data_IF_482135903990
#
_entry.id   IF_482135903990
#
_cell.length_a   1.000
_cell.length_b   1.000
_cell.length_c   1.000
_cell.angle_alpha   90.00
_cell.angle_beta   90.00
_cell.angle_gamma   90.00
#
_symmetry.space_group_name_H-M   'P 1'
#
loop_
_entity.id
_entity.type
_entity.pdbx_description
1 polymer ?
#
# COMPACT_ATOMS: atom_id res chain seq x y z
N UNK A 1 -3.68 52.78 18.33
CA UNK A 1 -3.76 52.69 16.97
C UNK A 1 -3.12 52.67 15.79
N UNK A 2 -2.85 51.55 15.44
CA UNK A 2 -1.70 51.37 14.07
C UNK A 2 -1.13 49.91 14.32
N UNK A 3 -1.90 48.95 14.05
CA UNK A 3 -1.39 47.57 13.89
C UNK A 3 -1.46 47.36 12.12
N UNK A 4 -0.76 47.14 11.74
CA UNK A 4 -0.61 46.39 9.95
C UNK A 4 -1.46 46.46 8.96
N UNK A 5 -1.68 46.98 8.10
CA UNK A 5 -1.32 45.44 6.89
C UNK A 5 -0.19 45.87 5.21
N UNK A 6 0.68 45.36 5.44
CA UNK A 6 1.79 45.39 4.49
C UNK A 6 2.49 43.70 4.19
N UNK A 7 1.97 43.34 4.91
CA UNK A 7 3.10 41.61 4.30
C UNK A 7 1.75 40.61 3.84
N UNK A 8 0.35 40.95 3.54
CA UNK A 8 -0.40 39.75 2.79
C UNK A 8 0.16 39.46 1.49
N UNK A 9 1.41 38.77 1.02
CA UNK A 9 1.69 38.32 0.10
C UNK A 9 0.48 36.82 -0.16
N UNK A 10 -0.26 36.92 -0.53
CA UNK A 10 -1.07 35.34 -1.17
C UNK A 10 -0.14 34.40 -1.16
N UNK A 11 -0.10 33.33 0.54
CA UNK A 11 0.15 32.63 0.33
C UNK A 11 -0.76 31.48 -0.17
N UNK A 12 -0.19 30.50 -1.03
CA UNK A 12 -0.95 29.74 -2.13
C UNK A 12 -1.16 28.72 -0.77
N UNK A 13 -2.89 28.20 -0.81
CA UNK A 13 -3.41 27.30 -0.12
C UNK A 13 -2.82 26.26 0.34
N UNK A 14 -2.81 25.51 1.00
CA UNK A 14 -1.99 24.02 1.63
C UNK A 14 -1.96 23.37 0.67
N UNK A 15 -3.24 23.45 0.15
CA UNK A 15 -3.89 22.10 -0.92
C UNK A 15 -2.99 22.30 -2.35
N UNK A 16 -3.01 23.51 -2.92
CA UNK A 16 -2.44 24.21 -4.01
C UNK A 16 -1.38 23.91 -3.92
N UNK A 17 0.00 24.09 -2.71
CA UNK A 17 0.99 23.42 -2.53
C UNK A 17 1.43 22.04 -2.30
N UNK A 18 0.33 21.30 -1.61
CA UNK A 18 0.24 19.89 -2.39
C UNK A 18 0.73 19.27 -3.44
N UNK A 19 -0.18 20.31 -3.99
CA UNK A 19 -1.14 19.56 -5.90
C UNK A 19 0.41 19.77 -6.72
N UNK A 20 1.30 21.04 -6.28
CA UNK A 20 2.50 21.55 -6.98
C UNK A 20 3.65 20.89 -6.39
N UNK A 21 3.87 20.00 -5.65
CA UNK A 21 4.73 18.99 -5.02
C UNK A 21 4.50 17.70 -5.41
N UNK A 22 3.16 17.35 -5.54
CA UNK A 22 2.72 16.30 -6.30
C UNK A 22 3.02 16.00 -7.80
N UNK A 23 1.99 17.25 -8.43
CA UNK A 23 2.50 17.10 -9.80
C UNK A 23 3.86 17.38 -10.69
N UNK A 24 5.14 17.82 -9.34
CA UNK A 24 6.13 18.21 -9.86
C UNK A 24 6.83 16.36 -9.68
N UNK A 25 6.63 15.50 -8.74
CA UNK A 25 6.97 14.45 -8.81
C UNK A 25 6.48 13.19 -9.65
N UNK A 26 5.50 13.81 -10.46
CA UNK A 26 4.85 13.06 -11.32
C UNK A 26 5.38 13.31 -12.64
N UNK A 27 5.89 14.28 -13.14
CA UNK A 27 6.18 14.76 -13.97
C UNK A 27 8.07 13.72 -14.23
N UNK A 28 8.37 14.19 -12.63
CA UNK A 28 10.01 12.90 -12.86
C UNK A 28 9.66 11.79 -12.87
N UNK A 29 8.64 11.22 -12.29
CA UNK A 29 8.11 9.69 -12.61
C UNK A 29 7.85 9.09 -14.01
N UNK A 30 7.53 10.31 -14.38
CA UNK A 30 6.41 9.89 -16.00
C UNK A 30 8.38 10.24 -17.10
N UNK A 31 9.30 10.89 -16.77
CA UNK A 31 10.63 11.13 -17.35
C UNK A 31 11.29 9.68 -16.88
N UNK A 32 10.97 9.27 -15.58
CA UNK A 32 11.59 7.32 -15.35
C UNK A 32 10.82 6.67 -16.66
N UNK A 33 9.55 6.50 -16.51
CA UNK A 33 8.62 6.11 -17.80
C UNK A 33 9.60 5.72 -18.70
N UNK A 34 9.47 6.89 -19.23
CA UNK A 34 10.05 6.91 -20.75
C UNK A 34 11.37 6.75 -20.77
N UNK A 35 12.22 7.23 -19.86
CA UNK A 35 13.23 6.35 -19.94
C UNK A 35 13.30 4.87 -19.87
N UNK A 36 12.41 4.28 -18.92
CA UNK A 36 12.54 2.55 -18.88
C UNK A 36 12.01 2.09 -20.29
N UNK A 37 10.93 2.49 -20.63
CA UNK A 37 10.64 2.06 -22.46
C UNK A 37 11.45 2.24 -23.41
N UNK A 38 12.19 3.17 -22.93
CA UNK A 38 13.65 3.79 -24.09
C UNK A 38 14.67 2.56 -23.96
N UNK A 39 15.25 1.82 -22.52
CA UNK A 39 15.58 1.13 -22.11
C UNK A 39 15.40 -0.53 -22.35
N UNK A 40 13.88 -0.59 -22.49
CA UNK A 40 13.40 -1.94 -23.01
C UNK A 40 14.06 -2.42 -24.07
N UNK A 41 14.66 -4.01 -23.75
CA UNK A 41 15.25 -4.56 -25.31
C UNK A 41 14.30 -5.63 -25.20
N UNK A 42 15.12 -6.39 -26.45
CA UNK A 42 14.49 -7.57 -26.48
C UNK A 42 14.18 -8.74 -25.36
N UNK A 43 14.68 -8.56 -24.58
CA UNK A 43 14.67 -9.67 -23.19
C UNK A 43 13.91 -8.97 -22.01
N UNK A 44 13.36 -7.87 -22.32
CA UNK A 44 11.73 -7.05 -21.53
C UNK A 44 11.30 -7.75 -21.63
N UNK A 45 10.22 -7.69 -20.47
CA UNK A 45 8.84 -8.28 -20.24
C UNK A 45 7.69 -8.00 -21.51
N UNK A 46 8.31 -6.15 -21.65
CA UNK A 46 6.93 -5.45 -22.45
C UNK A 46 7.67 -5.36 -23.73
N UNK A 47 8.99 -6.29 -23.91
CA UNK A 47 9.49 -5.85 -25.39
C UNK A 47 10.29 -4.61 -26.40
N UNK A 48 10.90 -4.95 -27.33
CA UNK A 48 11.85 -3.36 -27.44
C UNK A 48 11.24 -2.49 -27.83
N UNK A 49 9.68 -2.47 -28.18
CA UNK A 49 9.01 -1.11 -28.50
C UNK A 49 8.45 -1.04 -27.32
N UNK A 50 8.81 -0.82 -26.51
CA UNK A 50 7.50 -0.58 -24.83
C UNK A 50 7.08 1.02 -25.07
N UNK A 51 5.48 0.91 -24.71
CA UNK A 51 5.30 2.73 -24.60
C UNK A 51 5.55 2.35 -22.99
N UNK A 52 4.99 3.75 -22.81
CA UNK A 52 4.50 4.10 -21.16
C UNK A 52 2.76 3.83 -20.84
N UNK A 53 2.27 3.53 -21.90
CA UNK A 53 1.25 2.56 -21.78
C UNK A 53 1.35 0.97 -21.08
N UNK A 54 2.37 0.26 -21.90
CA UNK A 54 2.58 -0.88 -21.77
C UNK A 54 3.09 -1.12 -20.34
N UNK A 55 3.97 0.10 -19.71
CA UNK A 55 4.61 -0.11 -18.57
C UNK A 55 2.87 -0.11 -17.35
N UNK A 56 2.74 1.57 -17.94
CA UNK A 56 1.90 1.57 -16.73
C UNK A 56 0.58 0.62 -16.71
N UNK A 57 -0.03 -0.38 -17.61
CA UNK A 57 -1.56 -1.52 -17.30
C UNK A 57 -0.43 -2.45 -17.03
N UNK A 58 0.98 -2.59 -17.32
CA UNK A 58 2.06 -4.05 -17.10
C UNK A 58 0.89 -4.98 -15.65
N UNK A 59 1.37 -6.31 -15.67
CA UNK A 59 1.46 -6.93 -14.66
C UNK A 59 -0.09 -7.19 -13.77
N UNK A 60 -0.08 -6.79 -12.25
CA UNK A 60 -1.05 -6.76 -11.72
C UNK A 60 -2.55 -5.83 -12.18
N UNK A 61 -2.28 -4.96 -13.04
CA UNK A 61 -2.90 -4.13 -13.61
C UNK A 61 -3.94 -4.98 -14.74
N UNK A 62 -3.05 -6.41 -15.37
CA UNK A 62 -4.12 -6.95 -16.66
C UNK A 62 -4.82 -7.74 -15.49
N UNK A 63 -4.41 -8.17 -14.66
CA UNK A 63 -5.41 -9.11 -13.54
C UNK A 63 -6.96 -8.42 -12.82
N UNK A 64 -6.80 -6.53 -12.61
CA UNK A 64 -7.71 -5.70 -12.60
C UNK A 64 -9.01 -5.62 -13.62
N UNK A 65 -7.75 -5.74 -15.09
CA UNK A 65 -8.51 -5.10 -16.56
C UNK A 65 -9.50 -6.74 -16.63
N UNK A 66 -8.68 -7.37 -16.54
CA UNK A 66 -8.98 -9.37 -16.56
C UNK A 66 -10.37 -9.17 -15.75
N UNK A 67 -10.56 -8.65 -14.70
CA UNK A 67 -11.73 -9.50 -13.48
C UNK A 67 -12.43 -7.94 -13.90
N UNK A 68 -12.21 -7.19 -14.61
CA UNK A 68 -13.69 -6.13 -15.31
C UNK A 68 -14.27 -6.68 -16.38
N UNK A 69 -13.71 -7.01 -17.32
CA UNK A 69 -14.15 -7.61 -17.99
C UNK A 69 -14.51 -8.76 -18.50
N UNK A 70 -13.91 -9.87 -17.46
CA UNK A 70 -14.75 -11.73 -17.66
C UNK A 70 -15.22 -12.15 -16.28
N UNK A 71 -15.10 -10.47 -15.48
CA UNK A 71 -15.61 -11.33 -14.23
C UNK A 71 -14.36 -12.17 -13.44
N UNK A 72 -15.36 -13.11 -12.56
CA UNK A 72 -14.51 -14.05 -11.55
C UNK A 72 -14.72 -15.46 -12.35
N UNK A 73 -14.03 -16.28 -12.36
CA UNK A 73 -14.28 -17.63 -12.83
C UNK A 73 -14.73 -18.32 -11.67
N UNK A 74 -15.87 -19.26 -12.36
CA UNK A 74 -16.91 -20.41 -11.31
C UNK A 74 -16.03 -21.29 -11.08
N UNK A 75 -15.11 -22.00 -12.31
CA UNK A 75 -14.46 -23.13 -12.02
C UNK A 75 -12.67 -22.79 -12.10
N UNK A 76 -12.68 -22.99 -10.70
CA UNK A 76 -11.24 -22.85 -10.39
C UNK A 76 -10.20 -23.09 -11.58
N UNK A 77 -9.65 -22.26 -12.47
CA UNK A 77 -8.23 -22.71 -13.57
C UNK A 77 -7.17 -23.63 -13.04
N UNK A 78 -7.30 -24.76 -13.61
CA UNK A 78 -6.06 -25.70 -13.08
C UNK A 78 -4.96 -25.95 -14.31
N UNK A 79 -3.41 -25.77 -13.55
CA UNK A 79 -2.31 -26.13 -13.81
C UNK A 79 -2.43 -27.40 -15.01
N UNK A 80 -1.40 -27.87 -15.16
CA UNK A 80 -1.10 -29.33 -16.24
C UNK A 80 -0.96 -30.56 -14.86
N UNK A 81 -0.64 -29.97 -13.95
CA UNK A 81 -0.23 -31.35 -12.87
C UNK A 81 -1.74 -31.29 -12.08
N UNK A 82 -2.65 -30.94 -12.41
CA UNK A 82 -4.36 -30.68 -11.58
C UNK A 82 -4.56 -29.65 -10.05
N UNK A 83 -3.08 -29.10 -10.14
CA UNK A 83 -3.30 -27.77 -8.98
C UNK A 83 -3.90 -26.47 -9.55
N UNK A 84 -4.78 -25.41 -8.90
CA UNK A 84 -5.38 -24.57 -9.02
C UNK A 84 -4.19 -23.26 -9.52
N UNK A 85 -4.68 -23.10 -10.70
CA UNK A 85 -3.69 -21.67 -11.09
C UNK A 85 -4.12 -20.60 -10.36
N UNK A 86 -3.08 -19.64 -11.26
CA UNK A 86 -3.54 -18.13 -10.74
C UNK A 86 -4.52 -17.48 -11.54
N UNK A 87 -5.37 -16.67 -10.49
CA UNK A 87 -6.72 -15.94 -11.15
C UNK A 87 -6.92 -15.38 -10.51
N UNK A 88 -8.14 -14.63 -11.56
CA UNK A 88 -8.51 -13.23 -9.94
C UNK A 88 -8.85 -13.26 -9.36
N UNK A 89 -9.47 -14.16 -8.67
CA UNK A 89 -10.06 -14.29 -6.86
C UNK A 89 -9.28 -13.26 -5.93
N UNK A 90 -7.20 -13.91 -6.23
CA UNK A 90 -6.68 -12.49 -5.36
C UNK A 90 -7.05 -11.26 -5.61
N UNK A 91 -7.32 -10.94 -6.68
CA UNK A 91 -7.86 -9.22 -6.96
C UNK A 91 -9.17 -8.69 -6.31
N UNK A 92 -8.93 -8.09 -5.65
CA UNK A 92 -10.62 -7.60 -5.32
C UNK A 92 -11.39 -6.47 -6.05
N UNK A 93 -12.70 -6.47 -6.38
CA UNK A 93 -13.48 -5.98 -7.69
C UNK A 93 -13.59 -4.42 -7.43
N UNK A 94 -13.53 -3.88 -6.34
CA UNK A 94 -13.57 -2.10 -6.48
C UNK A 94 -12.82 -0.94 -7.40
N UNK A 95 -11.45 -1.97 -7.29
CA UNK A 95 -10.57 -1.04 -7.96
C UNK A 95 -10.96 -1.30 -9.74
N UNK A 96 -11.30 -2.50 -10.05
CA UNK A 96 -11.46 -2.84 -11.30
C UNK A 96 -12.87 -2.58 -11.85
N UNK A 97 -13.84 -2.42 -10.85
CA UNK A 97 -14.87 -1.85 -11.71
C UNK A 97 -15.16 -0.42 -11.49
N UNK A 98 -14.09 0.17 -10.66
CA UNK A 98 -14.50 1.95 -10.83
C UNK A 98 -13.73 2.18 -11.84
N UNK A 99 -12.55 1.31 -12.09
CA UNK A 99 -11.22 2.09 -13.72
C UNK A 99 -12.31 1.55 -15.51
N UNK A 100 -13.18 0.42 -15.24
CA UNK A 100 -13.84 0.00 -16.04
C UNK A 100 -15.15 1.28 -16.07
N UNK A 101 -16.19 1.40 -14.93
CA UNK A 101 -16.91 2.98 -15.01
C UNK A 101 -16.39 4.11 -15.31
N UNK A 102 -15.04 4.61 -15.00
CA UNK A 102 -14.28 5.67 -15.87
C UNK A 102 -14.05 5.77 -17.38
N UNK A 103 -13.40 4.53 -17.23
CA UNK A 103 -13.16 3.72 -18.45
C UNK A 103 -13.94 4.18 -19.97
N UNK A 104 -15.16 3.59 -19.11
CA UNK A 104 -16.39 4.10 -19.96
C UNK A 104 -16.71 5.72 -20.76
N UNK A 105 -15.87 6.49 -19.82
CA UNK A 105 -16.00 7.92 -20.19
C UNK A 105 -15.46 8.41 -20.88
N UNK A 106 -13.85 7.72 -20.59
CA UNK A 106 -12.09 8.22 -20.91
C UNK A 106 -11.84 7.54 -22.58
N UNK A 107 -12.96 6.59 -23.14
CA UNK A 107 -12.33 5.48 -23.95
C UNK A 107 -11.51 3.97 -23.57
N UNK A 108 -11.14 4.50 -22.94
CA UNK A 108 -10.37 2.63 -22.42
C UNK A 108 -10.79 2.32 -20.81
N UNK A 109 -10.37 1.39 -20.49
CA UNK A 109 -9.98 1.12 -19.02
C UNK A 109 -8.86 1.47 -18.40
N UNK A 110 -8.29 1.36 -19.13
CA UNK A 110 -6.68 1.79 -19.02
C UNK A 110 -6.23 3.77 -18.43
N UNK A 111 -7.06 3.99 -19.27
CA UNK A 111 -7.18 5.76 -18.78
C UNK A 111 -8.09 5.72 -17.45
N UNK A 112 -8.89 4.79 -17.43
CA UNK A 112 -9.84 5.05 -16.23
C UNK A 112 -8.92 4.75 -14.82
N UNK A 113 -8.54 3.59 -15.26
CA UNK A 113 -7.27 3.17 -13.99
C UNK A 113 -6.18 4.02 -13.97
N UNK A 114 -5.61 4.92 -14.95
CA UNK A 114 -4.13 5.76 -15.08
C UNK A 114 -5.08 7.29 -13.93
N UNK A 115 -6.15 7.34 -14.31
CA UNK A 115 -6.72 8.54 -13.55
C UNK A 115 -7.16 8.31 -12.40
N UNK A 116 -7.52 7.44 -11.55
CA UNK A 116 -8.17 6.96 -10.28
C UNK A 116 -6.68 6.72 -9.74
N UNK A 117 -5.74 6.22 -11.01
CA UNK A 117 -4.55 6.67 -10.11
C UNK A 117 -3.47 7.50 -9.13
N UNK A 118 -3.70 8.67 -10.04
CA UNK A 118 -3.60 9.98 -10.05
C UNK A 118 -4.10 10.89 -9.26
N UNK A 119 -5.73 10.53 -9.38
CA UNK A 119 -6.70 11.62 -8.65
C UNK A 119 -6.25 10.87 -7.16
N UNK A 120 -6.44 9.86 -6.75
CA UNK A 120 -6.30 9.01 -5.65
C UNK A 120 -4.59 8.98 -5.05
N UNK A 121 -3.85 9.27 -5.55
CA UNK A 121 -2.43 9.54 -5.16
C UNK A 121 -2.14 11.10 -4.73
N UNK A 122 -2.83 12.29 -5.86
CA UNK A 122 -3.26 13.31 -5.02
C UNK A 122 -3.94 13.52 -3.60
N UNK A 123 -4.99 12.81 -3.31
CA UNK A 123 -5.74 12.53 -2.62
C UNK A 123 -5.14 11.80 -1.24
N UNK A 124 -4.43 11.01 -1.38
CA UNK A 124 -3.04 10.56 -1.07
C UNK A 124 -2.28 11.25 -0.06
N UNK A 125 -2.11 12.06 -1.02
CA UNK A 125 -0.48 13.33 -0.48
C UNK A 125 -1.39 14.23 0.60
N UNK A 126 -2.58 14.57 -0.14
CA UNK A 126 -3.21 15.30 0.82
C UNK A 126 -3.89 14.93 2.26
N UNK A 127 -4.39 13.93 2.69
CA UNK A 127 -4.42 13.16 3.53
C UNK A 127 -3.47 13.02 4.00
N UNK A 128 -2.65 12.84 3.74
CA UNK A 128 -0.85 12.60 4.37
C UNK A 128 -0.59 14.02 5.08
N UNK A 129 -0.55 14.68 4.15
CA UNK A 129 -0.53 16.50 4.38
C UNK A 129 -1.46 16.95 5.56
N UNK A 130 -2.83 16.47 5.83
CA UNK A 130 -3.72 16.70 6.89
C UNK A 130 -3.67 15.42 8.37
N UNK A 131 -3.52 14.74 8.24
CA UNK A 131 -3.19 13.92 8.80
C UNK A 131 -1.88 14.33 9.80
N UNK A 132 -0.94 15.09 9.35
CA UNK A 132 0.52 15.21 10.03
C UNK A 132 0.82 16.48 10.14
N UNK A 133 0.29 17.22 9.84
CA UNK A 133 -0.32 19.09 9.76
C UNK A 133 -0.14 19.15 11.34
N UNK A 134 -1.20 18.78 11.91
CA UNK A 134 -1.19 19.21 13.36
C UNK A 134 0.17 19.04 14.23
N UNK A 135 0.88 17.77 13.89
CA UNK A 135 1.71 17.18 14.87
C UNK A 135 3.68 17.52 14.10
N UNK A 136 3.19 18.15 13.15
CA UNK A 136 4.88 18.00 12.46
C UNK A 136 4.97 19.41 12.13
N UNK A 137 3.77 20.07 12.20
CA UNK A 137 3.60 21.62 11.65
C UNK A 137 4.04 22.04 10.11
N UNK A 138 3.96 22.40 9.25
CA UNK A 138 3.42 23.04 7.68
C UNK A 138 4.62 22.65 7.11
N UNK A 139 5.75 23.04 7.41
CA UNK A 139 7.30 22.49 6.68
C UNK A 139 7.38 21.30 6.79
N UNK A 140 7.54 20.47 7.64
CA UNK A 140 7.81 18.57 7.85
C UNK A 140 6.45 18.03 7.15
N UNK A 141 5.73 18.88 7.07
CA UNK A 141 4.04 17.68 6.60
C UNK A 141 4.34 17.87 4.82
N UNK A 142 4.72 19.08 4.71
CA UNK A 142 4.98 19.26 3.00
C UNK A 142 6.26 18.27 2.21
N UNK A 143 7.38 18.24 3.18
CA UNK A 143 8.48 17.01 3.14
C UNK A 143 8.64 16.00 3.34
N UNK A 144 7.30 15.67 3.65
CA UNK A 144 6.44 14.14 3.68
C UNK A 144 5.52 13.87 2.50
N UNK A 145 4.85 15.01 2.08
CA UNK A 145 4.22 14.67 1.02
C UNK A 145 5.75 14.27 -0.01
N UNK A 146 6.24 15.26 -0.49
CA UNK A 146 7.79 14.95 -0.96
C UNK A 146 8.50 13.82 -1.02
N UNK A 147 8.59 13.52 0.10
CA UNK A 147 9.56 11.92 0.31
C UNK A 147 8.19 11.15 0.05
N UNK A 148 6.89 11.05 0.16
CA UNK A 148 5.48 9.82 -0.42
C UNK A 148 5.41 9.83 -2.29
N UNK A 149 5.54 10.95 -2.53
CA UNK A 149 5.37 11.36 -3.70
C UNK A 149 6.90 10.89 -4.65
N UNK A 150 7.57 11.36 -4.50
CA UNK A 150 8.77 11.34 -5.10
C UNK A 150 9.66 10.05 -4.54
N UNK A 151 8.78 9.20 -3.30
CA UNK A 151 10.03 7.83 -3.16
C UNK A 151 9.78 6.73 -3.69
N UNK A 152 10.81 5.58 -3.32
CA UNK A 152 10.53 4.66 -3.74
C UNK A 152 9.25 4.15 -4.84
N UNK A 153 8.28 4.44 -4.23
CA UNK A 153 7.05 3.57 -4.43
C UNK A 153 6.10 4.51 -5.30
N UNK A 154 6.73 6.16 -5.91
CA UNK A 154 5.86 7.07 -6.28
C UNK A 154 5.27 6.65 -7.58
N UNK A 155 5.43 5.95 -8.35
CA UNK A 155 5.33 4.70 -9.56
C UNK A 155 3.91 4.59 -9.43
N UNK A 156 3.83 3.47 -7.86
CA UNK A 156 2.45 3.39 -8.08
C UNK A 156 1.26 4.66 -8.33
N UNK A 157 1.59 5.83 -8.07
CA UNK A 157 0.56 6.89 -8.23
C UNK A 157 0.36 6.75 -9.41
N UNK A 158 0.69 6.60 -10.67
CA UNK A 158 0.62 6.44 -11.93
C UNK A 158 0.83 4.99 -13.18
N UNK A 159 0.69 3.82 -12.31
CA UNK A 159 0.47 2.95 -12.76
C UNK A 159 -1.47 2.13 -12.26
N UNK A 160 -1.47 1.32 -13.01
CA UNK A 160 -3.39 0.85 -13.23
C UNK A 160 -3.64 -0.44 -12.02
N UNK A 161 -2.93 0.35 -10.77
CA UNK A 161 -2.76 -0.89 -9.47
C UNK A 161 -3.75 -0.07 -8.41
N UNK A 162 -4.36 -1.19 -7.53
CA UNK A 162 -5.44 -0.65 -6.78
C UNK A 162 -4.92 0.35 -5.14
N UNK A 163 -2.93 0.13 -5.35
CA UNK A 163 -2.55 0.27 -3.91
C UNK A 163 -2.57 2.29 -4.05
N UNK A 164 -2.77 2.94 -5.30
CA UNK A 164 -3.03 4.15 -4.69
C UNK A 164 -4.40 4.36 -4.03
N UNK A 165 -5.60 3.69 -4.43
CA UNK A 165 -6.57 4.29 -4.40
C UNK A 165 -7.22 3.81 -3.02
N UNK A 166 -6.53 2.53 -2.22
CA UNK A 166 -6.51 1.82 -1.12
C UNK A 166 -5.71 2.81 -0.03
N UNK A 167 -4.19 3.18 0.12
CA UNK A 167 -3.84 4.14 0.65
C UNK A 167 -4.47 5.43 0.71
N UNK A 168 -4.96 5.80 -0.16
CA UNK A 168 -6.14 7.26 0.03
C UNK A 168 -7.05 7.06 1.24
N UNK A 169 -7.87 5.98 0.77
CA UNK A 169 -9.03 5.73 1.68
C UNK A 169 -8.12 5.18 3.37
N UNK A 170 -7.43 4.50 3.03
CA UNK A 170 -6.57 4.34 4.49
C UNK A 170 -6.14 5.75 5.21
N UNK A 171 -5.69 6.39 4.66
CA UNK A 171 -5.39 7.78 5.14
C UNK A 171 -6.43 8.60 5.82
N UNK A 172 -7.85 8.51 4.66
CA UNK A 172 -8.96 9.01 5.35
C UNK A 172 -9.52 8.23 6.33
N UNK A 173 -9.18 7.04 6.74
CA UNK A 173 -9.88 6.16 7.47
C UNK A 173 -8.55 6.40 9.04
N UNK A 174 -7.73 6.37 9.18
CA UNK A 174 -6.89 6.94 9.75
C UNK A 174 -7.23 8.60 10.24
N UNK A 175 -7.51 9.47 9.24
CA UNK A 175 -7.72 10.57 9.78
C UNK A 175 -9.40 10.98 10.75
N UNK A 176 -10.25 9.98 10.33
CA UNK A 176 -11.41 9.70 10.67
C UNK A 176 -11.41 9.33 12.40
N UNK A 177 -10.61 8.36 12.52
CA UNK A 177 -10.28 8.19 13.69
C UNK A 177 -9.33 9.11 14.83
N UNK A 178 -8.44 9.51 13.77
CA UNK A 178 -7.67 10.78 14.75
C UNK A 178 -8.69 11.40 14.96
N UNK A 179 -9.56 11.69 14.31
CA UNK A 179 -10.64 13.26 14.65
C UNK A 179 -11.78 12.62 15.16
N UNK A 180 -12.10 11.54 15.75
CA UNK A 180 -13.43 10.38 16.81
C UNK A 180 -14.31 10.65 15.78
N UNK A 181 -14.12 11.31 14.44
CA UNK A 181 -15.38 10.61 13.43
C UNK A 181 -15.48 9.53 12.95
N UNK A 182 -16.08 8.41 13.68
CA UNK A 182 -16.14 7.13 13.55
C UNK A 182 -17.21 7.01 12.15
N UNK A 183 -18.36 7.61 11.87
CA UNK A 183 -19.68 7.65 11.43
C UNK A 183 -18.95 7.19 9.78
N UNK A 184 -18.00 8.21 9.61
CA UNK A 184 -17.77 7.68 8.49
C UNK A 184 -16.79 6.35 7.72
N UNK A 185 -16.27 5.48 9.07
CA UNK A 185 -15.37 4.79 8.93
C UNK A 185 -16.90 3.29 8.48
N UNK A 186 -17.54 3.39 8.45
CA UNK A 186 -18.83 2.50 8.17
C UNK A 186 -18.87 2.13 6.76
N UNK A 187 -18.61 3.45 6.10
CA UNK A 187 -18.59 3.43 4.72
C UNK A 187 -17.27 3.38 3.95
N UNK A 188 -16.11 3.91 4.82
CA UNK A 188 -14.75 3.71 4.19
C UNK A 188 -14.59 1.91 4.06
N UNK A 189 -14.55 1.59 5.36
CA UNK A 189 -14.13 0.17 5.71
C UNK A 189 -14.71 -0.77 4.95
N UNK A 190 -16.02 -0.71 3.97
CA UNK A 190 -16.51 -2.09 2.73
C UNK A 190 -16.01 -1.41 1.89
N UNK A 191 -15.52 -0.37 1.77
CA UNK A 191 -14.84 0.47 0.09
C UNK A 191 -13.24 -0.18 0.71
N UNK A 192 -12.70 0.08 1.21
CA UNK A 192 -11.26 0.03 1.44
C UNK A 192 -11.19 -1.89 1.31
N UNK A 193 -12.13 -2.92 2.22
CA UNK A 193 -12.06 -3.89 2.22
C UNK A 193 -11.99 -4.62 0.48
N UNK A 194 -12.81 -4.16 0.05
CA UNK A 194 -12.76 -4.70 -1.53
C UNK A 194 -11.80 -3.89 -2.54
N UNK A 195 -11.13 -3.13 -2.12
CA UNK A 195 -10.03 -2.33 -3.02
C UNK A 195 -8.68 -3.42 -2.61
N UNK A 196 -8.26 -4.10 -1.56
CA UNK A 196 -6.69 -4.79 -1.72
C UNK A 196 -7.38 -5.32 -0.39
N UNK A 197 -6.46 -6.11 -0.18
CA UNK A 197 -5.97 -7.35 1.20
C UNK A 197 -6.03 -6.17 2.06
N UNK A 198 -6.41 -6.33 3.29
CA UNK A 198 -5.22 -5.59 4.39
C UNK A 198 -6.42 -5.41 5.12
N UNK A 199 -7.62 -5.43 5.06
CA UNK A 199 -8.69 -4.31 5.76
C UNK A 199 -8.48 -5.17 7.21
N UNK A 200 -8.65 -6.59 7.79
CA UNK A 200 -8.41 -6.98 8.19
C UNK A 200 -6.94 -6.91 9.39
N UNK A 201 -5.82 -6.10 9.58
CA UNK A 201 -4.88 -5.43 9.79
C UNK A 201 -5.58 -4.04 10.48
N UNK A 202 -6.45 -3.36 9.80
CA UNK A 202 -7.66 -2.53 10.35
C UNK A 202 -8.30 -3.07 11.62
N UNK A 203 -8.95 -3.80 11.15
CA UNK A 203 -9.40 -4.86 12.28
C UNK A 203 -8.55 -4.82 14.12
N UNK A 204 -7.22 -5.16 13.64
CA UNK A 204 -6.70 -5.39 14.36
C UNK A 204 -5.99 -4.02 15.15
N UNK A 205 -6.19 -2.93 14.14
CA UNK A 205 -5.14 -1.32 14.45
C UNK A 205 -6.57 -1.34 15.78
N UNK A 206 -7.79 -1.46 15.62
CA UNK A 206 -9.13 -0.98 15.92
C UNK A 206 -9.38 -1.27 17.61
N UNK A 207 -9.20 -2.50 17.00
CA UNK A 207 -8.58 -3.50 18.42
C UNK A 207 -7.94 -2.96 19.90
N UNK A 208 -6.43 -2.95 19.14
CA UNK A 208 -5.50 -2.45 19.97
C UNK A 208 -5.53 -0.98 20.21
N UNK A 209 -6.26 -0.30 19.62
CA UNK A 209 -6.47 1.20 19.72
C UNK A 209 -7.81 1.19 20.67
N UNK A 210 -8.54 0.71 20.77
CA UNK A 210 -9.46 0.33 21.86
C UNK A 210 -9.06 0.24 23.37
N UNK A 211 -8.34 -0.78 23.35
CA UNK A 211 -7.49 -1.06 24.85
C UNK A 211 -6.42 -0.07 25.28
N UNK A 212 -5.75 0.30 24.09
CA UNK A 212 -4.83 1.94 24.62
C UNK A 212 -5.96 2.73 25.45
N UNK A 213 -6.99 3.09 24.33
CA UNK A 213 -8.12 4.28 25.40
C UNK A 213 -8.42 3.63 26.86
N UNK A 214 -8.59 2.76 26.76
CA UNK A 214 -9.13 1.79 27.93
C UNK A 214 -8.46 2.14 28.68
N UNK A 215 -6.96 1.50 28.76
CA UNK A 215 -5.93 1.81 29.92
C UNK A 215 -5.88 3.56 29.80
N UNK A 216 -6.10 4.03 28.66
CA UNK A 216 -5.74 5.72 29.12
C UNK A 216 -6.95 6.45 29.48
N UNK A 217 -7.96 6.10 30.22
CA UNK A 217 -9.68 6.32 29.82
C UNK A 217 -9.76 7.42 31.10
N UNK A 218 -8.43 7.32 31.84
CA UNK A 218 -8.37 7.99 33.48
C UNK A 218 -7.80 9.67 32.83
N UNK A 219 -7.12 9.49 32.05
CA UNK A 219 -6.42 10.70 31.26
C UNK A 219 -7.13 11.13 30.03
N UNK A 220 -7.60 10.41 29.22
CA UNK A 220 -8.66 10.91 27.63
C UNK A 220 -10.14 10.10 28.01
N UNK A 221 -10.84 10.78 28.41
CA UNK A 221 -12.17 10.33 28.52
C UNK A 221 -12.19 9.37 27.58
N UNK A 222 -13.27 7.84 27.54
CA UNK A 222 -13.95 7.50 26.49
C UNK A 222 -15.72 7.19 26.71
N UNK A 223 -15.94 7.66 26.39
CA UNK A 223 -17.55 8.03 26.08
C UNK A 223 -17.97 6.51 25.54
N UNK A 224 -19.25 5.98 25.63
CA UNK A 224 -19.54 4.25 25.13
C UNK A 224 -20.08 4.43 23.99
N UNK A 225 -19.93 5.84 23.49
CA UNK A 225 -20.64 5.99 21.96
C UNK A 225 -19.15 5.52 20.91
N UNK A 226 -18.32 5.98 21.81
CA UNK A 226 -16.62 5.86 21.18
C UNK A 226 -16.36 4.05 20.90
N UNK A 227 -16.71 3.72 22.45
CA UNK A 227 -16.92 2.52 22.73
C UNK A 227 -17.98 1.39 21.29
N UNK A 228 -18.87 1.80 21.18
CA UNK A 228 -19.65 1.22 20.36
C UNK A 228 -19.12 0.96 19.17
N UNK A 229 -18.71 2.26 18.64
CA UNK A 229 -18.11 2.74 17.31
C UNK A 229 -16.40 1.84 17.33
N UNK A 230 -16.20 1.53 18.06
CA UNK A 230 -14.58 0.99 17.67
C UNK A 230 -15.23 -0.91 17.74
N UNK A 231 -15.49 -1.04 18.88
CA UNK A 231 -15.98 -2.77 18.52
C UNK A 231 -17.09 -2.91 17.08
N UNK A 232 -18.00 -2.17 17.28
CA UNK A 232 -18.93 -2.39 15.39
C UNK A 232 -17.57 -1.89 14.26
N UNK A 233 -16.96 -1.48 14.55
CA UNK A 233 -15.90 -0.86 12.82
C UNK A 233 -15.17 -2.54 13.51
N UNK A 234 -14.63 -2.73 14.45
CA UNK A 234 -13.66 -3.79 14.76
C UNK A 234 -14.64 -4.77 14.08
N UNK A 235 -15.44 -5.34 14.22
CA UNK A 235 -16.62 -6.41 13.67
C UNK A 235 -16.67 -6.77 12.56
N UNK A 236 -17.60 -5.16 11.79
CA UNK A 236 -16.97 -4.69 10.52
C UNK A 236 -16.21 -4.71 9.50
N UNK A 237 -14.78 -4.52 10.31
CA UNK A 237 -13.57 -4.75 9.38
C UNK A 237 -13.34 -6.22 9.47
N UNK A 238 -13.97 -7.34 10.28
CA UNK A 238 -13.35 -8.52 10.47
C UNK A 238 -14.19 -9.43 9.47
N UNK A 239 -15.54 -9.03 9.51
CA UNK A 239 -16.49 -9.33 8.85
C UNK A 239 -16.48 -8.80 7.12
N UNK A 240 -15.96 -7.91 6.69
CA UNK A 240 -15.31 -7.63 5.31
C UNK A 240 -14.54 -8.00 4.81
N UNK A 241 -13.30 -8.51 5.80
CA UNK A 241 -11.74 -9.37 5.62
C UNK A 241 -12.07 -10.33 4.83
N UNK A 242 -13.13 -11.35 5.77
CA UNK A 242 -13.40 -12.75 5.22
C UNK A 242 -14.58 -12.22 4.40
N UNK A 243 -15.49 -11.04 3.82
CA UNK A 243 -16.62 -11.24 3.19
C UNK A 243 -16.09 -11.98 1.48
N UNK A 244 -15.13 -11.45 1.09
CA UNK A 244 -14.39 -11.83 -0.23
C UNK A 244 -14.11 -13.52 -0.42
N UNK A 245 -13.76 -13.86 0.50
CA UNK A 245 -13.41 -15.34 0.73
C UNK A 245 -14.94 -16.43 0.70
N UNK A 246 -15.68 -16.11 1.35
CA UNK A 246 -17.11 -16.14 1.58
C UNK A 246 -17.93 -16.42 -0.09
N UNK A 247 -17.72 -15.14 -0.43
CA UNK A 247 -18.14 -14.78 -1.79
C UNK A 247 -17.53 -15.58 -2.95
N UNK A 248 -16.35 -16.06 -2.92
CA UNK A 248 -15.71 -16.63 -3.95
C UNK A 248 -16.02 -18.52 -3.27
N UNK A 249 -16.02 -18.92 -1.88
CA UNK A 249 -16.75 -20.02 -1.92
C UNK A 249 -18.27 -20.42 -2.37
N UNK A 250 -18.93 -19.19 -2.35
CA UNK A 250 -20.22 -19.58 -2.52
C UNK A 250 -20.19 -19.64 -4.55
N UNK A 251 -19.32 -18.87 -4.75
CA UNK A 251 -19.58 -18.78 -6.44
C UNK A 251 -19.18 -19.40 -7.37
N UNK A 252 -17.33 -20.12 -6.34
CA UNK A 252 -16.90 -21.26 -7.01
C UNK A 252 -17.39 -22.91 -6.30
N UNK A 253 -18.43 -23.34 -5.51
CA UNK A 253 -18.85 -24.41 -4.26
C UNK A 253 -17.72 -24.89 -3.93
N UNK A 254 -16.48 -24.37 -3.70
CA UNK A 254 -15.53 -24.80 -3.00
C UNK A 254 -14.83 -23.56 -1.92
N UNK A 255 -14.99 -23.97 -0.90
CA UNK A 255 -14.98 -23.23 0.47
C UNK A 255 -13.50 -22.50 0.53
N UNK A 256 -12.46 -23.50 -0.28
CA UNK A 256 -11.11 -23.33 -0.07
C UNK A 256 -10.59 -22.55 -1.05
N UNK A 257 -11.74 -21.74 -1.94
CA UNK A 257 -10.94 -21.38 -3.42
C UNK A 257 -10.22 -20.34 -3.28
N UNK A 258 -10.38 -19.03 -2.45
CA UNK A 258 -9.71 -17.51 -1.75
C UNK A 258 -8.27 -18.36 -1.69
N UNK A 259 -8.14 -19.52 -0.87
CA UNK A 259 -7.13 -19.61 -0.29
C UNK A 259 -6.02 -20.59 -1.30
N UNK A 260 -6.86 -21.58 -2.05
CA UNK A 260 -6.05 -22.27 -3.00
C UNK A 260 -5.71 -21.42 -4.11
N UNK A 261 -6.60 -20.19 -4.58
CA UNK A 261 -5.56 -18.93 -5.06
C UNK A 261 -4.60 -18.55 -4.82
N UNK A 262 -4.32 -17.35 -3.76
CA UNK A 262 -3.59 -16.93 -3.19
C UNK A 262 -2.12 -17.72 -3.14
N UNK A 263 -2.61 -19.08 -2.77
CA UNK A 263 -1.49 -20.16 -2.89
C UNK A 263 -0.68 -20.70 -3.81
N UNK A 264 -1.64 -20.34 -4.95
CA UNK A 264 -1.33 -20.61 -6.86
C UNK A 264 -0.78 -19.61 -6.59
N UNK A 265 -0.18 -18.05 -6.34
CA UNK A 265 0.74 -17.10 -6.87
C UNK A 265 2.24 -17.75 -5.46
N UNK A 266 1.86 -17.92 -4.59
CA UNK A 266 2.94 -18.59 -3.90
C UNK A 266 3.88 -19.72 -4.47
N UNK A 267 3.48 -20.72 -4.95
CA UNK A 267 4.17 -21.55 -5.57
C UNK A 267 4.95 -21.73 -6.98
N UNK A 268 4.77 -20.21 -7.49
CA UNK A 268 5.54 -20.11 -8.35
C UNK A 268 7.54 -19.75 -7.80
N UNK A 269 7.36 -19.19 -6.74
CA UNK A 269 8.71 -19.07 -5.90
C UNK A 269 9.13 -20.41 -5.20
N UNK A 270 8.22 -20.93 -4.38
CA UNK A 270 8.49 -22.44 -3.55
C UNK A 270 7.36 -23.13 -4.34
N UNK A 271 8.03 -23.64 -5.35
CA UNK A 271 7.30 -25.29 -6.36
C UNK A 271 6.73 -26.03 -5.16
N UNK A 272 7.44 -26.68 -4.49
CA UNK A 272 7.17 -27.47 -3.14
C UNK A 272 6.44 -27.29 -2.33
N UNK A 273 6.13 -25.90 -1.96
CA UNK A 273 5.32 -25.43 -0.73
C UNK A 273 4.05 -25.76 -0.66
N UNK A 274 3.75 -26.69 0.39
CA UNK A 274 2.34 -27.55 0.86
C UNK A 274 1.18 -26.66 0.42
N UNK A 275 0.38 -27.28 0.19
CA UNK A 275 -1.26 -26.81 -0.15
C UNK A 275 -1.63 -25.88 1.10
N UNK A 276 -1.17 -25.93 2.31
CA UNK A 276 -1.95 -25.91 3.90
C UNK A 276 -1.40 -24.30 3.81
N UNK A 277 -1.97 -23.40 4.41
CA UNK A 277 -1.40 -22.41 4.79
C UNK A 277 -1.42 -22.26 6.43
N UNK A 278 -0.37 -22.26 6.68
CA UNK A 278 0.23 -21.62 8.46
C UNK A 278 0.51 -20.22 8.16
N UNK A 279 -0.27 -19.60 9.45
CA UNK A 279 -0.42 -18.38 9.56
C UNK A 279 1.81 -17.97 10.17
N UNK A 280 1.95 -16.89 10.01
CA UNK A 280 3.76 -16.27 10.15
C UNK A 280 4.45 -17.16 9.54
N UNK A 281 4.39 -18.36 8.83
CA UNK A 281 5.01 -19.30 8.06
C UNK A 281 6.34 -18.59 7.11
N UNK A 282 5.39 -17.28 6.18
CA UNK A 282 5.97 -17.17 5.05
C UNK A 282 7.23 -16.10 5.08
N UNK A 283 7.19 -15.58 6.21
CA UNK A 283 8.54 -14.83 6.38
C UNK A 283 9.81 -15.44 6.40
N UNK A 284 9.40 -15.97 7.47
CA UNK A 284 10.47 -17.35 7.45
C UNK A 284 11.70 -18.54 6.29
N UNK A 285 10.19 -18.95 5.40
CA UNK A 285 10.14 -19.72 4.55
C UNK A 285 10.93 -18.08 3.20
N UNK A 286 10.46 -17.05 3.49
CA UNK A 286 11.00 -16.34 2.32
C UNK A 286 12.10 -16.01 2.82
N UNK A 287 13.03 -15.70 3.93
CA UNK A 287 14.23 -15.73 4.62
C UNK A 287 15.21 -16.67 4.52
N UNK A 288 14.44 -18.19 4.28
CA UNK A 288 15.97 -18.64 4.02
C UNK A 288 15.91 -18.70 2.40
N UNK A 289 14.59 -18.75 1.63
CA UNK A 289 14.89 -18.70 0.32
C UNK A 289 15.77 -18.05 -0.34
N UNK A 290 15.36 -16.51 0.10
CA UNK A 290 16.29 -15.48 -0.54
C UNK A 290 17.76 -15.09 -0.13
N UNK A 291 18.11 -15.67 1.11
CA UNK A 291 19.14 -15.87 1.46
C UNK A 291 20.13 -16.75 0.96
N UNK A 292 19.59 -18.16 0.89
CA UNK A 292 20.38 -19.49 -0.31
C UNK A 292 20.28 -19.02 -1.38
N UNK A 293 19.15 -18.33 -2.19
CA UNK A 293 19.97 -17.67 -3.30
C UNK A 293 20.36 -17.07 -3.36
N UNK A 294 21.29 -16.09 -2.55
CA UNK A 294 21.80 -15.46 -2.47
C UNK A 294 23.40 -15.83 -2.16
N UNK A 295 23.84 -17.35 -1.87
CA UNK A 295 24.29 -18.27 -1.42
C UNK A 295 24.97 -18.46 -0.11
N UNK A 296 24.00 -18.05 0.52
CA UNK A 296 24.26 -18.06 2.25
C UNK A 296 23.13 -18.75 2.64
N UNK A 297 23.63 -19.35 3.98
CA UNK A 297 22.99 -20.45 4.79
C UNK A 297 21.44 -19.58 5.55
N UNK A 298 20.54 -20.18 5.19
CA UNK A 298 19.02 -20.02 6.19
C UNK A 298 19.36 -19.55 7.47
N UNK A 299 20.10 -20.31 7.87
CA UNK A 299 20.56 -19.64 9.89
C UNK A 299 20.76 -18.04 9.59
N UNK A 300 21.63 -17.61 8.58
CA UNK A 300 22.10 -15.93 8.38
C UNK A 300 20.76 -15.05 8.12
N UNK A 301 19.73 -16.32 7.64
CA UNK A 301 18.12 -15.29 7.04
C UNK A 301 17.23 -15.30 8.56
N UNK A 302 16.88 -16.56 8.92
CA UNK A 302 16.48 -16.26 10.07
C UNK A 302 16.92 -14.93 11.06
N UNK A 303 18.51 -15.01 11.46
CA UNK A 303 19.14 -14.06 12.16
C UNK A 303 18.67 -13.03 11.77
N UNK A 304 18.70 -12.31 10.47
CA UNK A 304 18.39 -10.86 9.78
C UNK A 304 17.10 -11.08 9.82
N UNK A 305 16.13 -11.70 10.23
CA UNK A 305 14.65 -11.30 10.03
C UNK A 305 14.57 -11.15 10.98
N UNK A 306 14.85 -11.73 12.39
CA UNK A 306 15.06 -11.86 14.03
C UNK A 306 15.62 -10.06 13.97
N UNK A 307 16.43 -9.87 13.32
CA UNK A 307 17.41 -8.37 13.76
C UNK A 307 15.80 -7.58 13.06
N UNK A 308 15.51 -7.49 11.95
CA UNK A 308 14.77 -6.40 11.32
C UNK A 308 13.28 -6.50 12.37
N UNK A 309 12.94 -7.62 12.52
CA UNK A 309 11.77 -7.44 13.35
C UNK A 309 12.53 -6.80 14.53
N UNK A 310 13.28 -6.76 15.43
CA UNK A 310 13.78 -6.20 16.40
C UNK A 310 13.93 -4.65 15.94
N UNK A 311 14.24 -4.33 14.89
CA UNK A 311 14.88 -2.74 14.57
C UNK A 311 13.46 -2.26 14.58
N UNK A 312 12.93 -2.77 13.64
CA UNK A 312 11.50 -2.52 13.35
C UNK A 312 10.21 -2.08 14.79
N UNK A 313 10.08 -2.90 15.90
CA UNK A 313 9.94 -2.95 16.64
C UNK A 313 10.01 -2.04 17.63
N UNK A 314 11.73 -1.64 17.30
CA UNK A 314 12.28 -0.84 18.42
C UNK A 314 11.96 0.67 17.83
N UNK A 315 12.06 0.72 16.59
CA UNK A 315 11.58 2.16 15.93
C UNK A 315 10.39 2.89 16.75
N UNK A 316 9.35 1.76 16.29
CA UNK A 316 8.22 1.79 16.81
C UNK A 316 7.97 2.27 18.26
N UNK A 317 8.57 1.68 19.07
CA UNK A 317 8.64 1.30 20.28
C UNK A 317 9.11 3.01 20.67
N UNK A 318 10.34 3.04 20.53
CA UNK A 318 11.24 4.13 21.33
C UNK A 318 11.46 5.39 20.30
N UNK A 319 11.65 5.33 19.18
CA UNK A 319 12.41 6.35 17.89
C UNK A 319 11.34 7.94 18.28
N UNK A 320 12.01 8.75 19.12
CA UNK A 320 11.52 10.19 19.37
C UNK A 320 10.55 10.80 17.90
N UNK A 321 10.88 10.83 16.68
CA UNK A 321 10.32 10.81 15.44
C UNK A 321 8.90 10.16 15.15
N UNK A 322 9.03 8.77 15.36
CA UNK A 322 8.27 8.21 15.17
C UNK A 322 6.58 8.15 16.30
N UNK A 323 7.62 8.42 17.29
CA UNK A 323 6.55 8.79 18.65
C UNK A 323 5.71 10.09 18.16
N UNK A 324 6.61 11.34 17.97
CA UNK A 324 5.44 12.27 17.14
C UNK A 324 4.52 12.24 16.65
N UNK A 325 4.86 11.06 15.45
CA UNK A 325 3.68 10.62 15.01
C UNK A 325 1.70 10.41 15.57
N UNK A 326 2.36 10.36 16.68
CA UNK A 326 0.93 9.75 17.42
C UNK A 326 0.85 8.54 17.77
N UNK A 327 -0.11 8.03 18.54
CA UNK A 327 -0.04 6.62 18.93
C UNK A 327 -1.51 5.83 17.69
N UNK A 328 -1.78 6.66 16.95
CA UNK A 328 -2.83 5.57 16.01
C UNK A 328 -1.86 5.07 14.65
N UNK A 329 -0.45 6.48 14.25
CA UNK A 329 0.14 6.03 13.51
C UNK A 329 0.40 4.91 13.62
N UNK A 330 1.31 4.71 14.73
CA UNK A 330 1.81 3.62 15.19
C UNK A 330 1.62 2.31 16.08
N UNK A 331 -0.23 2.21 16.04
CA UNK A 331 -0.86 1.12 16.23
C UNK A 331 -1.19 0.44 15.20
N UNK A 332 -1.72 1.31 13.92
CA UNK A 332 -1.68 0.86 12.44
C UNK A 332 -0.60 0.54 12.34
N UNK A 333 0.78 1.10 12.12
CA UNK A 333 1.58 0.74 11.30
C UNK A 333 2.38 -0.75 11.76
N UNK A 334 2.09 -0.40 13.46
CA UNK A 334 2.50 -2.26 14.48
C UNK A 334 1.35 -3.36 13.69
N UNK A 335 -0.05 -2.80 13.64
CA UNK A 335 -0.96 -3.74 13.39
C UNK A 335 -1.00 -4.26 12.06
N UNK A 336 -0.45 -3.68 10.99
CA UNK A 336 -0.52 -3.65 9.49
C UNK A 336 0.90 -4.36 9.09
N UNK A 337 1.97 -4.47 10.08
CA UNK A 337 3.09 -5.19 9.76
C UNK A 337 3.18 -6.29 10.48
N UNK A 338 1.92 -6.94 11.83
CA UNK A 338 2.00 -8.27 12.03
C UNK A 338 1.14 -8.62 10.94
N UNK A 339 0.21 -8.61 10.62
CA UNK A 339 -1.10 -9.01 9.56
C UNK A 339 -0.06 -9.29 8.13
N UNK A 340 1.06 -8.57 7.80
CA UNK A 340 1.68 -8.91 6.92
C UNK A 340 2.67 -10.16 7.28
N UNK A 341 3.29 -10.26 8.27
CA UNK A 341 4.26 -11.29 9.00
C UNK A 341 3.19 -12.00 8.80
N UNK A 342 1.88 -12.47 9.70
CA UNK A 342 1.01 -13.50 9.54
C UNK A 342 0.69 -14.39 7.95
N UNK A 343 0.10 -13.13 7.70
CA UNK A 343 -0.30 -14.17 6.03
C UNK A 343 0.37 -13.68 5.05
N UNK A 344 1.68 -13.20 4.72
CA UNK A 344 2.10 -12.88 3.60
C UNK A 344 3.49 -13.67 3.20
N UNK A 345 3.75 -14.24 2.07
CA UNK A 345 5.32 -14.49 1.83
C UNK A 345 6.18 -13.51 1.27
N UNK A 346 6.68 -12.99 1.25
CA UNK A 346 7.87 -12.32 0.93
C UNK A 346 7.88 -12.33 -0.49
N UNK A 347 8.14 -11.91 -0.94
CA UNK A 347 7.80 -11.67 -2.85
C UNK A 347 8.79 -10.40 -3.35
N UNK A 348 9.22 -10.30 -4.40
CA UNK A 348 9.73 -8.81 -5.02
C UNK A 348 8.52 -7.93 -4.90
N UNK A 349 7.18 -8.11 -5.11
CA UNK A 349 6.20 -7.25 -4.71
C UNK A 349 6.04 -6.58 -2.92
N UNK A 350 7.06 -6.73 -2.11
CA UNK A 350 6.98 -6.69 -0.67
C UNK A 350 6.78 -5.12 -0.77
N UNK A 351 8.14 -4.52 -1.63
CA UNK A 351 7.77 -2.94 -1.32
C UNK A 351 6.63 -2.36 -1.42
N UNK A 352 5.62 -2.79 -2.88
CA UNK A 352 4.15 -2.51 -2.80
C UNK A 352 3.46 -2.60 -1.37
N UNK A 353 3.68 -3.54 -0.89
CA UNK A 353 3.39 -3.96 0.38
C UNK A 353 3.02 -3.31 1.23
N UNK A 354 4.24 -2.27 1.46
CA UNK A 354 4.51 -2.06 2.48
C UNK A 354 4.37 0.05 2.53
N UNK A 355 3.48 0.03 1.22
CA UNK A 355 3.01 1.33 0.64
C UNK A 355 1.73 1.98 1.96
N UNK A 356 0.84 0.89 2.48
CA UNK A 356 0.20 1.25 3.65
C UNK A 356 1.09 1.94 4.99
N UNK A 357 2.00 2.00 4.89
CA UNK A 357 3.06 2.32 6.10
C UNK A 357 3.76 3.87 5.77
N UNK A 358 2.99 4.40 4.64
CA UNK A 358 3.36 6.14 3.85
C UNK A 358 3.05 6.82 5.36
N UNK A 359 2.55 6.60 6.31
CA UNK A 359 2.29 7.67 7.35
C UNK A 359 3.18 8.17 8.15
N UNK A 360 4.72 6.68 8.44
CA UNK A 360 5.96 6.74 9.19
C UNK A 360 6.52 7.76 8.10
N UNK A 361 6.67 7.82 6.73
CA UNK A 361 7.59 8.90 6.37
C UNK A 361 7.92 10.54 6.91
N UNK A 362 6.79 10.75 7.62
CA UNK A 362 6.62 11.91 8.41
C UNK A 362 7.51 11.91 9.42
N UNK A 363 8.45 10.85 10.21
CA UNK A 363 9.57 10.53 10.61
C UNK A 363 10.57 10.98 10.52
N UNK A 364 10.85 10.76 8.98
CA UNK A 364 11.63 11.25 8.32
C UNK A 364 11.79 12.96 7.56
N UNK A 365 10.73 13.74 7.92
CA UNK A 365 10.24 14.77 7.47
C UNK A 365 10.98 15.82 8.78
N UNK A 366 10.24 15.05 10.09
CA UNK A 366 10.29 15.76 11.47
C UNK A 366 12.21 16.72 11.54
N UNK A 367 13.13 15.66 11.18
CA UNK A 367 14.35 16.61 11.60
C UNK A 367 14.46 17.95 10.27
N UNK A 368 14.83 18.71 10.79
CA UNK A 368 14.84 20.45 9.78
C UNK A 368 15.86 20.42 9.11
N UNK A 369 16.86 19.53 9.24
CA UNK A 369 18.30 19.57 8.30
C UNK A 369 17.84 19.56 6.98
N UNK A 370 18.07 20.72 6.09
CA UNK A 370 18.09 20.93 4.46
C UNK A 370 18.79 19.48 4.05
N UNK A 371 20.15 19.31 4.27
CA UNK A 371 20.76 18.27 4.12
C UNK A 371 20.11 17.14 4.24
N UNK A 372 19.78 16.47 5.23
CA UNK A 372 18.91 15.30 5.31
C UNK A 372 17.20 15.19 4.40
N UNK A 373 17.11 16.31 4.53
CA UNK A 373 15.81 16.72 3.42
C UNK A 373 16.31 15.95 2.31
N UNK A 374 16.70 16.58 1.67
CA UNK A 374 17.59 16.52 0.50
C UNK A 374 17.76 15.12 0.21
N UNK A 375 18.74 14.29 1.03
CA UNK A 375 19.03 13.38 1.40
C UNK A 375 18.51 12.07 0.82
N UNK A 376 17.36 12.40 1.63
CA UNK A 376 16.20 11.69 2.05
C UNK A 376 15.19 11.77 0.52
N UNK A 377 15.59 13.08 0.25
CA UNK A 377 14.46 12.93 -1.56
C UNK A 377 15.32 12.22 -2.90
N UNK A 378 16.78 12.55 -2.57
CA UNK A 378 17.38 11.97 -3.48
C UNK A 378 17.76 10.33 -3.26
N UNK A 379 17.84 9.83 -2.68
CA UNK A 379 16.90 8.57 -1.99
C UNK A 379 16.12 8.19 -2.56
N UNK A 380 15.14 8.77 -1.97
CA UNK A 380 14.02 8.37 -2.48
C UNK A 380 13.78 8.39 -4.36
N UNK A 381 14.36 9.09 -5.28
CA UNK A 381 13.83 8.86 -6.74
C UNK A 381 14.86 8.40 -6.99
N UNK A 382 16.10 8.39 -6.48
CA UNK A 382 17.14 6.73 -7.02
C UNK A 382 16.72 5.74 -6.60
N UNK A 383 16.57 5.17 -5.52
CA UNK A 383 14.65 4.32 -5.06
C UNK A 383 14.02 3.70 -6.06
N UNK A 384 13.68 4.93 -6.48
CA UNK A 384 12.18 5.12 -7.61
C UNK A 384 12.66 5.14 -9.29
N UNK A 385 13.72 5.32 -9.08
CA UNK A 385 14.55 5.18 -11.20
C UNK A 385 14.94 3.49 -10.65
N UNK A 386 15.46 3.32 -9.53
CA UNK A 386 15.92 1.54 -9.93
C UNK A 386 15.47 0.45 -9.68
N UNK A 387 13.81 0.86 -8.74
CA UNK A 387 12.59 -0.11 -8.93
C UNK A 387 12.10 -0.19 -10.31
N UNK A 388 11.60 0.98 -10.68
CA UNK A 388 11.25 0.98 -12.34
C UNK A 388 12.36 0.76 -13.42
N UNK A 389 13.50 1.01 -13.02
CA UNK A 389 14.31 0.36 -13.87
C UNK A 389 14.31 -1.62 -14.19
N UNK A 390 14.07 -2.23 -12.94
CA UNK A 390 14.47 -3.34 -12.31
C UNK A 390 13.14 -3.79 -12.89
N UNK A 391 11.58 -3.43 -12.48
CA UNK A 391 10.61 -3.88 -13.00
C UNK A 391 9.76 -3.70 -13.99
N UNK A 392 10.31 -2.94 -14.73
CA UNK A 392 9.42 -2.50 -15.79
C UNK A 392 10.14 -2.24 -17.17
N UNK A 393 11.76 -1.71 -17.26
CA UNK A 393 12.25 -1.50 -17.84
C UNK A 393 12.91 -3.17 -18.77
N UNK A 394 13.60 -4.14 -17.24
CA UNK A 394 13.98 -5.20 -17.30
C UNK A 394 13.07 -6.63 -17.37
N UNK A 395 11.71 -6.40 -16.35
CA UNK A 395 10.74 -7.17 -16.07
C UNK A 395 11.22 -9.01 -16.02
N UNK A 396 12.50 -9.34 -16.41
CA UNK A 396 12.73 -10.50 -17.04
C UNK A 396 13.09 -11.91 -16.37
N UNK A 397 13.23 -11.69 -15.01
CA UNK A 397 13.56 -12.52 -14.10
C UNK A 397 12.43 -12.78 -13.33
N UNK A 398 12.41 -13.97 -12.06
CA UNK A 398 11.30 -14.23 -11.17
C UNK A 398 11.06 -12.89 -9.61
N UNK A 399 12.73 -12.07 -9.38
CA UNK A 399 13.01 -11.39 -8.78
C UNK A 399 12.33 -10.24 -9.09
N UNK A 400 12.20 -9.59 -10.56
CA UNK A 400 11.73 -8.21 -11.01
C UNK A 400 10.75 -8.55 -11.60
N UNK A 401 9.56 -9.11 -11.15
CA UNK A 401 7.88 -8.61 -10.47
C UNK A 401 7.65 -7.68 -9.41
N UNK A 402 7.13 -6.52 -10.00
CA UNK A 402 6.69 -5.35 -8.79
C UNK A 402 6.25 -5.78 -8.05
#
# INVERSE_FOLDING_TARGET
MAERPLTRGRRLPDAAVVAVVYLAARVVTTAFFVLAAALSGPGSRFGPDATIADLALGWDGQWYWFAAVNGYPADLPLTESGAVAENAWAFMPLYAYLAAGLGALLGSWGAGAVVISLLAGYGACWALHRLLHPRLGPAASIWAVAFFAAGPLGALFQIAYAEALFVFLLLLALTCVVRRRYGWLYALVPVMGFTRPGILAFALFLGLFGIWRWIRRRAEPLPVSEIVHIVALGALATGVGFAWQGVAAIITGDPGAYLATELAWRRNWIPDASGVFVPFEGFPAAAAFWFQAWGLDAIAGYIALGVLVAAVAAALLFEPHVRRLGVEVRLWSAAYLVYLVAVFFPQSSIFRLLFPLAPLVGALAAPRSPAWRIGVLVAGLVGQWWWIYNMYALGNTYWQIP
#
